data_IF_059017878776
#
_entry.id   IF_059017878776
#
_cell.length_a   1.000
_cell.length_b   1.000
_cell.length_c   1.000
_cell.angle_alpha   90.00
_cell.angle_beta   90.00
_cell.angle_gamma   90.00
#
_symmetry.space_group_name_H-M   'P 1'
#
loop_
_entity.id
_entity.type
_entity.pdbx_description
1 polymer ?
#
# COMPACT_ATOMS: atom_id res chain seq x y z
N UNK A 1 31.35 -4.73 -7.37
CA UNK A 1 30.21 -3.49 -7.98
C UNK A 1 28.96 -4.07 -7.92
N UNK A 2 27.82 -3.93 -7.45
CA UNK A 2 26.47 -4.59 -7.18
C UNK A 2 25.44 -3.21 -8.32
N UNK A 3 25.52 -3.60 -8.97
CA UNK A 3 24.94 -2.80 -10.35
C UNK A 3 23.26 -2.83 -9.76
N UNK A 4 22.84 -1.55 -9.01
CA UNK A 4 21.39 -2.04 -8.14
C UNK A 4 20.52 -1.97 -9.74
N UNK A 5 19.06 -2.53 -9.17
CA UNK A 5 18.29 -2.81 -10.06
C UNK A 5 18.09 -1.39 -11.12
N UNK A 6 17.37 -1.46 -12.56
CA UNK A 6 17.30 -0.08 -12.61
C UNK A 6 15.97 0.16 -12.17
N UNK A 7 15.74 1.36 -12.08
CA UNK A 7 14.01 2.28 -11.56
C UNK A 7 13.18 1.96 -12.26
N UNK A 8 12.04 1.28 -11.87
CA UNK A 8 10.95 1.31 -13.01
C UNK A 8 10.16 2.28 -13.08
N UNK A 9 9.71 2.56 -13.99
CA UNK A 9 9.39 4.16 -14.21
C UNK A 9 8.07 4.24 -15.15
N UNK A 10 7.92 2.97 -15.66
CA UNK A 10 6.50 2.78 -15.97
C UNK A 10 5.14 2.80 -15.47
N UNK A 11 4.36 3.10 -16.09
CA UNK A 11 2.36 3.76 -15.50
C UNK A 11 2.22 2.58 -14.96
N UNK A 12 2.22 0.92 -15.39
CA UNK A 12 2.14 -0.19 -15.03
C UNK A 12 3.16 -0.66 -13.89
N UNK A 13 2.98 -1.82 -12.90
CA UNK A 13 3.61 -2.83 -12.21
C UNK A 13 4.49 -3.49 -13.27
N UNK A 14 5.90 -3.62 -13.13
CA UNK A 14 6.89 -4.52 -13.41
C UNK A 14 6.07 -5.88 -14.13
N UNK A 15 5.46 -6.76 -12.65
CA UNK A 15 5.05 -7.64 -13.10
C UNK A 15 4.01 -8.00 -13.38
N UNK A 16 3.10 -7.17 -13.74
CA UNK A 16 2.24 -6.79 -15.31
C UNK A 16 2.95 -6.74 -16.02
N UNK A 17 3.53 -5.99 -16.70
CA UNK A 17 3.79 -5.94 -17.69
C UNK A 17 5.09 -7.18 -18.28
N UNK A 18 5.44 -7.83 -17.54
CA UNK A 18 6.52 -9.11 -17.55
C UNK A 18 4.92 -9.92 -17.99
N UNK A 19 3.95 -10.08 -17.47
CA UNK A 19 2.87 -11.26 -17.53
C UNK A 19 2.66 -10.94 -18.73
N UNK A 20 2.34 -9.52 -19.32
CA UNK A 20 1.78 -9.36 -20.70
C UNK A 20 2.12 -9.95 -21.71
N UNK A 21 3.49 -9.33 -21.75
CA UNK A 21 5.09 -9.78 -22.53
C UNK A 21 4.88 -11.39 -22.63
N UNK A 22 4.91 -12.16 -21.26
CA UNK A 22 4.63 -13.63 -21.68
C UNK A 22 3.59 -13.99 -22.46
N UNK A 23 2.23 -13.59 -21.94
CA UNK A 23 0.99 -13.77 -22.82
C UNK A 23 0.90 -13.97 -24.10
N UNK A 24 1.84 -12.84 -24.94
CA UNK A 24 1.55 -12.20 -26.13
C UNK A 24 2.59 -13.23 -26.78
N UNK A 25 3.55 -13.63 -26.01
CA UNK A 25 4.57 -14.72 -26.39
C UNK A 25 4.13 -16.10 -26.85
N UNK A 26 3.18 -16.59 -25.95
CA UNK A 26 2.25 -18.07 -25.86
C UNK A 26 1.41 -17.83 -26.51
N UNK A 27 0.70 -16.80 -26.79
CA UNK A 27 -0.34 -16.60 -28.04
C UNK A 27 0.14 -16.31 -29.23
N UNK A 28 1.24 -15.78 -30.00
CA UNK A 28 1.77 -16.14 -30.93
C UNK A 28 2.68 -17.66 -31.19
N UNK A 29 3.10 -18.39 -30.13
CA UNK A 29 3.24 -19.61 -30.43
C UNK A 29 1.62 -20.36 -31.58
N UNK A 30 0.62 -19.80 -30.99
CA UNK A 30 -0.32 -20.26 -31.76
C UNK A 30 -0.99 -19.66 -33.26
N UNK A 31 -0.05 -18.86 -33.78
CA UNK A 31 -0.47 -18.31 -34.84
C UNK A 31 0.77 -17.05 -35.50
N UNK A 32 1.04 -17.51 -36.60
CA UNK A 32 2.30 -16.47 -37.06
C UNK A 32 1.80 -15.29 -37.37
N UNK A 33 0.53 -15.17 -37.73
CA UNK A 33 -0.23 -13.82 -37.64
C UNK A 33 0.25 -12.84 -36.43
N UNK A 34 0.74 -12.86 -35.49
CA UNK A 34 1.18 -12.21 -34.64
C UNK A 34 3.01 -11.80 -33.70
N UNK A 35 3.06 -10.28 -34.70
CA UNK A 35 3.61 -10.16 -34.18
C UNK A 35 4.39 -9.74 -33.06
N UNK A 36 5.21 -10.42 -32.34
CA UNK A 36 5.47 -10.68 -31.26
C UNK A 36 6.10 -8.85 -30.53
N UNK A 37 7.27 -8.56 -31.47
CA UNK A 37 7.78 -7.53 -31.21
C UNK A 37 7.25 -5.74 -31.59
N UNK A 38 6.05 -6.25 -32.62
CA UNK A 38 4.82 -5.02 -32.82
C UNK A 38 4.30 -4.54 -31.75
N UNK A 39 3.42 -5.92 -31.18
CA UNK A 39 2.37 -5.88 -30.26
C UNK A 39 3.03 -5.74 -29.07
N UNK A 40 4.52 -5.87 -28.60
CA UNK A 40 5.49 -4.99 -27.25
C UNK A 40 5.22 -3.86 -27.18
N UNK A 41 5.99 -3.14 -28.84
CA UNK A 41 5.92 -1.83 -29.17
C UNK A 41 4.54 -1.37 -28.68
N UNK A 42 3.22 -1.87 -29.53
CA UNK A 42 1.87 -1.35 -29.41
C UNK A 42 1.41 -1.41 -27.87
N UNK A 43 1.93 -2.38 -26.86
CA UNK A 43 1.49 -2.20 -25.64
C UNK A 43 2.30 -1.01 -24.97
N UNK A 44 3.63 -1.12 -24.98
CA UNK A 44 4.42 0.25 -24.55
C UNK A 44 3.61 1.56 -25.15
N UNK A 45 3.74 1.75 -26.33
CA UNK A 45 2.53 2.92 -26.91
C UNK A 45 1.49 3.41 -25.77
N UNK A 46 0.57 2.35 -25.79
CA UNK A 46 -0.47 2.05 -24.97
C UNK A 46 -0.54 2.99 -23.42
N UNK A 47 0.71 1.88 -22.65
CA UNK A 47 0.82 2.23 -21.73
C UNK A 47 1.16 3.55 -21.31
N UNK A 48 2.20 4.17 -22.23
CA UNK A 48 2.45 5.67 -22.37
C UNK A 48 1.81 6.82 -22.87
N UNK A 49 0.68 6.73 -23.68
CA UNK A 49 0.13 7.94 -24.26
C UNK A 49 -1.62 7.11 -24.12
N UNK A 50 -1.64 5.76 -23.76
CA UNK A 50 -3.36 5.77 -23.64
C UNK A 50 -4.14 5.51 -25.11
N UNK A 51 -3.22 5.54 -26.36
CA UNK A 51 -3.71 4.92 -27.09
C UNK A 51 -2.81 4.58 -28.46
N UNK A 52 -2.64 3.60 -29.36
CA UNK A 52 -2.40 3.16 -30.43
C UNK A 52 -2.93 3.55 -31.98
N UNK A 53 -2.12 3.81 -32.60
CA UNK A 53 -2.52 3.99 -34.20
C UNK A 53 -1.12 3.22 -34.79
N UNK A 54 -1.63 1.73 -34.52
CA UNK A 54 -1.14 0.89 -35.68
C UNK A 54 -1.63 -0.02 -36.74
N UNK A 55 -1.18 -1.04 -37.32
CA UNK A 55 -2.02 -1.56 -38.48
C UNK A 55 -2.04 -2.71 -37.75
N UNK A 56 -2.70 -3.28 -37.36
CA UNK A 56 -3.12 -4.31 -36.58
C UNK A 56 -3.55 -5.81 -37.61
N UNK A 57 -2.87 -6.90 -37.49
CA UNK A 57 -4.01 -7.80 -38.14
C UNK A 57 -5.10 -8.01 -37.22
N UNK A 58 -6.15 -9.13 -37.94
CA UNK A 58 -7.13 -9.33 -37.37
C UNK A 58 -6.63 -9.91 -36.44
N UNK A 59 -6.21 -10.71 -35.67
CA UNK A 59 -5.62 -11.74 -35.09
C UNK A 59 -5.10 -10.61 -33.98
N UNK A 60 -4.24 -10.04 -34.21
CA UNK A 60 -3.62 -8.71 -33.39
C UNK A 60 -4.58 -8.14 -32.57
N UNK A 61 -5.20 -7.70 -33.62
CA UNK A 61 -6.40 -6.56 -32.96
C UNK A 61 -7.34 -7.58 -32.21
N UNK A 62 -7.94 -8.43 -32.33
CA UNK A 62 -8.61 -8.89 -31.08
C UNK A 62 -7.31 -9.45 -29.97
N UNK A 63 -6.08 -10.04 -30.12
CA UNK A 63 -5.62 -10.00 -29.19
C UNK A 63 -5.66 -8.83 -28.33
N UNK A 64 -5.46 -7.50 -28.49
CA UNK A 64 -4.76 -6.24 -28.51
C UNK A 64 -6.37 -5.76 -28.07
N UNK A 65 -7.19 -5.85 -28.13
CA UNK A 65 -8.62 -5.54 -27.87
C UNK A 65 -9.13 -6.33 -26.43
N UNK A 66 -8.96 -7.55 -26.03
CA UNK A 66 -8.98 -8.24 -25.26
C UNK A 66 -7.78 -8.11 -23.52
N UNK A 67 -6.46 -7.53 -24.48
CA UNK A 67 -5.68 -6.86 -23.66
C UNK A 67 -5.39 -5.73 -23.01
N UNK A 68 -6.42 -4.52 -23.77
CA UNK A 68 -6.89 -3.53 -23.38
C UNK A 68 -7.69 -3.02 -22.47
N UNK A 69 -8.78 -3.36 -21.68
CA UNK A 69 -9.42 -3.43 -20.08
C UNK A 69 -8.45 -4.16 -18.91
N UNK A 70 -7.38 -5.24 -19.03
CA UNK A 70 -6.67 -5.78 -18.71
C UNK A 70 -5.65 -4.57 -17.87
N UNK A 71 -5.25 -3.82 -19.01
CA UNK A 71 -4.09 -2.84 -19.15
C UNK A 71 -4.80 -1.81 -18.47
N UNK A 72 -5.95 -1.47 -18.81
CA UNK A 72 -6.65 0.01 -18.06
C UNK A 72 -6.72 -0.53 -16.36
N UNK A 73 -7.25 -1.64 -15.94
CA UNK A 73 -7.42 -1.67 -14.73
C UNK A 73 -6.40 -1.64 -14.04
N UNK A 74 -4.77 -2.79 -14.90
CA UNK A 74 -3.27 -2.46 -13.97
C UNK A 74 -3.03 -1.06 -14.29
N UNK A 75 -2.97 0.12 -14.66
CA UNK A 75 -2.87 1.82 -14.70
C UNK A 75 -3.46 1.64 -13.74
N UNK A 76 -5.27 1.88 -13.62
CA UNK A 76 -5.54 2.33 -12.38
C UNK A 76 -5.50 1.75 -10.75
N UNK A 77 -4.75 0.46 -10.98
CA UNK A 77 -4.88 -0.14 -9.97
C UNK A 77 -3.11 0.37 -9.63
N UNK A 78 -2.18 0.77 -10.35
CA UNK A 78 -1.28 1.15 -10.49
C UNK A 78 -0.98 2.69 -9.82
N UNK A 79 -2.10 3.42 -10.26
CA UNK A 79 -1.94 4.96 -9.87
C UNK A 79 -2.76 4.90 -8.93
N UNK A 80 -3.49 4.12 -8.00
CA UNK A 80 -4.12 4.46 -6.76
C UNK A 80 -2.91 3.65 -5.57
N UNK A 81 -1.85 2.92 -6.07
CA UNK A 81 -0.88 2.53 -5.08
C UNK A 81 0.03 3.38 -5.58
N UNK A 82 0.43 4.22 -6.03
CA UNK A 82 0.91 5.56 -5.99
C UNK A 82 1.03 6.88 -5.53
N UNK A 83 -0.61 7.00 -5.52
CA UNK A 83 -0.83 7.85 -4.37
C UNK A 83 -1.77 7.71 -2.82
N UNK A 84 -1.77 5.99 -2.30
CA UNK A 84 -0.85 5.53 -1.29
C UNK A 84 -0.10 5.64 -0.90
N UNK A 85 0.82 5.40 -1.45
CA UNK A 85 2.42 5.21 -1.15
C UNK A 85 2.94 7.01 -1.24
N UNK A 86 2.28 7.85 -2.04
CA UNK A 86 2.76 9.53 -1.76
C UNK A 86 2.10 9.79 -0.51
N UNK A 87 0.63 9.39 -0.16
CA UNK A 87 -0.46 9.94 0.93
C UNK A 87 0.69 9.23 2.32
N UNK A 88 1.33 8.10 2.33
CA UNK A 88 1.81 7.55 3.79
C UNK A 88 3.45 8.34 3.87
N UNK A 89 4.06 8.55 2.56
CA UNK A 89 5.44 9.24 2.61
C UNK A 89 5.32 11.12 3.45
N UNK A 90 3.78 11.20 2.87
CA UNK A 90 3.73 12.52 3.52
C UNK A 90 3.07 12.73 5.12
N UNK A 91 2.38 11.52 5.32
CA UNK A 91 1.91 11.22 6.74
C UNK A 91 3.20 11.17 7.52
N UNK A 92 4.51 10.77 6.91
CA UNK A 92 5.81 10.16 7.97
C UNK A 92 6.20 11.38 7.59
N UNK A 93 6.71 12.25 7.24
CA UNK A 93 7.42 13.73 7.06
C UNK A 93 6.33 14.29 8.12
N UNK A 94 4.93 14.61 8.07
CA UNK A 94 4.00 15.00 8.92
C UNK A 94 4.36 14.61 10.30
N UNK A 95 4.45 13.65 10.61
CA UNK A 95 4.47 12.84 12.31
C UNK A 95 5.72 13.30 12.46
N UNK A 96 6.86 13.01 11.44
CA UNK A 96 8.33 13.58 12.36
C UNK A 96 8.46 14.90 12.44
N UNK A 97 7.78 15.89 11.67
CA UNK A 97 7.86 17.78 12.13
C UNK A 97 6.91 18.10 13.15
N UNK A 98 6.21 17.47 13.66
CA UNK A 98 5.57 16.96 14.69
C UNK A 98 5.88 16.76 15.87
N UNK A 99 6.65 15.58 15.66
CA UNK A 99 7.63 15.10 16.38
C UNK A 99 8.91 16.05 16.94
N UNK A 100 9.50 16.68 15.90
CA UNK A 100 10.75 17.89 16.31
C UNK A 100 9.99 19.14 16.76
N UNK A 101 8.61 19.69 16.46
CA UNK A 101 8.17 20.98 16.87
C UNK A 101 7.87 20.95 18.49
N UNK A 102 7.80 19.50 19.00
CA UNK A 102 7.12 19.16 20.64
C UNK A 102 8.83 19.31 21.47
N UNK A 103 9.84 19.36 20.77
CA UNK A 103 11.17 19.14 21.46
C UNK A 103 11.98 20.91 22.20
N UNK A 104 11.04 22.48 21.44
CA UNK A 104 11.28 23.54 21.68
C UNK A 104 10.66 23.97 22.79
N UNK A 105 9.55 23.72 22.99
CA UNK A 105 8.36 24.08 24.16
C UNK A 105 8.32 23.61 25.82
N UNK A 106 9.10 22.45 25.96
CA UNK A 106 9.44 21.90 27.13
C UNK A 106 10.97 22.58 28.03
N UNK A 107 11.20 23.83 27.39
CA UNK A 107 12.54 24.72 28.24
C UNK A 107 12.12 26.02 28.81
N UNK A 108 10.49 26.83 28.61
CA UNK A 108 10.69 28.08 29.50
C UNK A 108 9.20 28.12 30.11
N UNK A 109 9.35 27.22 31.61
CA UNK A 109 8.82 28.13 32.87
C UNK A 109 9.27 27.42 34.05
N UNK A 110 10.40 27.87 34.34
CA UNK A 110 10.81 28.07 35.63
C UNK A 110 11.41 29.40 36.14
N UNK A 111 11.03 30.06 36.56
CA UNK A 111 11.22 30.03 38.52
C UNK A 111 10.48 31.26 38.55
N UNK A 112 10.25 31.33 39.82
CA UNK A 112 9.83 31.99 41.69
C UNK A 112 8.33 31.87 42.35
N UNK A 113 9.35 31.00 43.43
CA UNK A 113 8.78 31.27 44.76
C UNK A 113 7.19 30.83 45.43
N UNK A 114 7.04 30.23 46.13
CA UNK A 114 6.67 29.69 47.44
C UNK A 114 5.65 30.68 48.27
N UNK A 115 5.68 30.28 49.51
CA UNK A 115 5.51 29.25 50.28
C UNK A 115 3.93 28.58 51.15
N UNK A 116 3.59 27.03 51.35
CA UNK A 116 3.58 26.69 52.62
C UNK A 116 2.18 26.27 53.36
N UNK A 117 2.29 25.05 54.17
CA UNK A 117 2.14 24.03 54.19
C UNK A 117 1.01 23.21 55.09
N UNK A 118 0.64 22.09 55.01
CA UNK A 118 0.85 21.11 56.09
C UNK A 118 0.05 19.49 55.40
N UNK A 119 0.61 18.20 55.82
CA UNK A 119 1.63 18.21 56.60
C UNK A 119 2.08 16.46 56.33
N UNK A 120 3.02 15.88 56.50
CA UNK A 120 3.58 14.56 56.71
C UNK A 120 3.80 13.68 55.39
N UNK A 121 4.89 13.60 55.40
CA UNK A 121 6.69 12.57 55.74
C UNK A 121 6.38 11.05 55.52
N UNK A 122 7.00 10.10 54.74
CA UNK A 122 8.16 10.10 54.07
C UNK A 122 8.52 9.20 53.62
N UNK A 123 9.62 8.45 52.97
CA UNK A 123 10.44 8.74 51.74
C UNK A 123 10.61 7.52 50.78
N UNK A 124 10.93 7.82 49.46
CA UNK A 124 11.72 7.10 48.32
C UNK A 124 11.63 6.84 47.05
N UNK A 125 12.24 6.72 45.84
CA UNK A 125 12.45 6.62 44.91
C UNK A 125 11.14 6.73 44.15
N UNK A 126 11.32 8.46 43.26
CA UNK A 126 12.39 8.29 42.29
C UNK A 126 12.34 7.57 41.21
N UNK A 127 11.86 7.96 39.44
CA UNK A 127 11.89 7.98 38.33
C UNK A 127 10.99 6.54 37.64
N UNK A 128 9.98 6.75 36.90
CA UNK A 128 9.30 5.98 36.17
C UNK A 128 8.34 6.55 35.07
N UNK A 129 9.86 7.47 34.60
CA UNK A 129 9.77 7.79 33.07
C UNK A 129 9.17 6.38 31.96
N UNK A 130 8.41 5.68 32.01
CA UNK A 130 8.25 4.81 31.10
C UNK A 130 8.38 4.52 30.00
N UNK A 131 9.45 4.91 29.08
CA UNK A 131 10.07 4.91 27.94
C UNK A 131 9.54 3.29 27.78
N UNK A 132 8.39 2.90 27.44
CA UNK A 132 7.61 1.63 26.91
C UNK A 132 8.78 1.23 25.33
N UNK A 133 10.15 0.28 26.01
CA UNK A 133 10.45 -0.32 24.87
C UNK A 133 10.60 -0.89 23.55
N UNK A 134 10.68 -0.15 22.33
CA UNK A 134 10.40 -0.33 21.11
C UNK A 134 9.46 -1.34 21.05
N UNK A 135 9.95 -2.55 21.70
CA UNK A 135 9.77 -4.20 21.74
C UNK A 135 8.40 -4.09 22.30
N UNK A 136 8.06 -3.80 23.04
CA UNK A 136 6.54 -3.64 23.55
C UNK A 136 5.40 -2.60 22.75
N UNK A 137 5.75 -1.26 22.29
CA UNK A 137 5.17 -1.22 21.43
C UNK A 137 5.09 -1.52 20.30
N UNK A 138 5.97 -2.50 19.40
CA UNK A 138 5.51 -3.48 18.20
C UNK A 138 4.78 -4.75 18.64
N UNK A 139 5.19 -5.51 19.78
CA UNK A 139 4.13 -6.48 20.44
C UNK A 139 2.61 -6.05 20.41
N UNK A 140 2.30 -4.80 21.18
CA UNK A 140 0.77 -4.66 21.10
C UNK A 140 0.07 -4.14 20.04
N UNK A 141 1.12 -3.59 18.94
CA UNK A 141 0.38 -3.54 17.64
C UNK A 141 0.26 -4.58 16.97
N UNK A 142 1.19 -5.94 17.35
CA UNK A 142 0.97 -7.29 16.57
C UNK A 142 -0.21 -7.79 17.35
N UNK A 143 -0.54 -7.51 18.65
CA UNK A 143 -1.85 -7.96 19.65
C UNK A 143 -3.21 -7.59 18.98
N UNK A 144 -3.04 -6.40 18.66
CA UNK A 144 -4.15 -5.43 17.71
C UNK A 144 -4.19 -6.29 16.70
N UNK A 145 -3.56 -6.26 15.74
CA UNK A 145 -3.36 -6.65 14.27
C UNK A 145 -4.27 -8.23 14.27
N UNK A 146 -4.12 -9.21 15.52
CA UNK A 146 -4.37 -10.56 15.60
C UNK A 146 -5.97 -9.81 16.40
N UNK A 147 -6.59 -9.50 17.02
CA UNK A 147 -7.84 -9.24 17.50
C UNK A 147 -8.26 -8.69 16.38
N UNK A 148 -7.88 -7.45 15.63
CA UNK A 148 -8.84 -7.24 14.39
C UNK A 148 -8.75 -8.24 13.18
N UNK A 149 -8.25 -9.62 13.00
CA UNK A 149 -8.14 -10.43 12.68
C UNK A 149 -9.32 -11.44 13.13
N UNK A 150 -9.42 -11.83 14.01
CA UNK A 150 -10.33 -12.34 14.96
C UNK A 150 -11.50 -12.27 14.84
N UNK A 151 -11.99 -10.78 15.27
CA UNK A 151 -12.90 -9.80 15.45
C UNK A 151 -13.30 -9.93 13.22
N UNK A 152 -12.99 -9.42 12.70
CA UNK A 152 -12.96 -9.88 11.13
C UNK A 152 -13.68 -11.25 10.98
N UNK A 153 -12.98 -12.01 11.36
CA UNK A 153 -13.11 -13.51 10.85
C UNK A 153 -14.84 -13.71 11.79
N UNK A 154 -14.89 -13.56 13.32
CA UNK A 154 -16.44 -13.40 13.82
C UNK A 154 -17.45 -12.83 12.66
N UNK A 155 -17.53 -12.16 12.29
CA UNK A 155 -17.85 -10.75 11.25
C UNK A 155 -18.32 -11.31 9.99
N UNK A 156 -17.44 -12.16 9.74
CA UNK A 156 -17.77 -13.22 8.25
C UNK A 156 -18.61 -14.68 8.60
N UNK A 157 -18.21 -15.24 9.70
CA UNK A 157 -19.18 -15.89 10.20
C UNK A 157 -20.62 -15.58 10.69
N UNK A 158 -20.87 -14.71 11.51
CA UNK A 158 -21.93 -14.23 11.68
C UNK A 158 -23.00 -13.54 10.37
N UNK A 159 -22.00 -12.74 9.56
CA UNK A 159 -22.91 -12.71 7.88
C UNK A 159 -23.24 -13.92 7.42
N UNK A 160 -22.54 -15.19 7.18
CA UNK A 160 -22.93 -16.62 6.75
C UNK A 160 -23.83 -17.12 7.33
N UNK A 161 -23.64 -17.24 8.71
CA UNK A 161 -24.75 -17.45 9.63
C UNK A 161 -26.13 -17.10 9.36
N UNK A 162 -26.63 -15.46 9.25
CA UNK A 162 -27.73 -14.76 8.94
C UNK A 162 -28.21 -14.94 7.35
N UNK A 163 -27.41 -15.23 6.53
CA UNK A 163 -27.55 -15.49 5.27
C UNK A 163 -28.03 -17.21 4.75
N UNK A 164 -27.52 -17.84 5.84
CA UNK A 164 -28.20 -19.42 5.58
C UNK A 164 -29.82 -18.83 6.65
N UNK A 165 -29.98 -18.60 7.55
CA UNK A 165 -31.31 -18.47 8.30
C UNK A 165 -32.21 -17.42 7.64
N UNK A 166 -31.79 -16.42 6.42
CA UNK A 166 -32.72 -15.97 5.65
C UNK A 166 -33.01 -16.65 4.57
N UNK A 167 -32.40 -17.76 4.21
CA UNK A 167 -33.19 -19.07 2.78
C UNK A 167 -33.79 -20.11 3.59
N UNK A 168 -34.19 -20.42 4.82
CA UNK A 168 -34.65 -21.19 5.51
C UNK A 168 -36.18 -20.81 6.02
N UNK A 169 -36.51 -19.68 6.33
CA UNK A 169 -37.47 -19.04 6.62
C UNK A 169 -38.50 -18.17 5.38
N UNK A 170 -38.14 -17.99 4.39
CA UNK A 170 -38.81 -17.86 2.95
C UNK A 170 -39.41 -18.88 2.26
#
# INVERSE_FOLDING_TARGET
MRKGKPKWERAVSRKFYEAVCRQIREVSALSDDIGVQHLIKCLDEYIDRGSVKSDFTEVEDVVFTLLQPQIDKALERSRRARAAAARRREARVQSEALAEGNEIEELKVADEESPMPSVAENPSEAEAVTTLSREAKRARRREVAKERRIEKHRKRLARRGSKIGEILDG
#
